data_IF_492806002200
#
_entry.id   IF_492806002200
#
_cell.length_a   1.000
_cell.length_b   1.000
_cell.length_c   1.000
_cell.angle_alpha   90.00
_cell.angle_beta   90.00
_cell.angle_gamma   90.00
#
_symmetry.space_group_name_H-M   'P 1'
#
loop_
_entity.id
_entity.type
_entity.pdbx_description
1 polymer ?
#
# COMPACT_ATOMS: atom_id res chain seq x y z
N UNK A 1 4.78 -3.82 -17.64
CA UNK A 1 4.16 -2.99 -16.52
C UNK A 1 4.56 -4.55 -14.96
N UNK A 2 4.07 -5.86 -15.63
CA UNK A 2 3.76 -6.83 -14.78
C UNK A 2 5.38 -7.46 -14.32
N UNK A 3 6.07 -7.43 -15.21
CA UNK A 3 7.44 -7.87 -15.65
C UNK A 3 8.30 -6.85 -14.64
N UNK A 4 8.10 -6.05 -14.03
CA UNK A 4 8.57 -5.07 -13.12
C UNK A 4 8.02 -5.47 -11.98
N UNK A 5 9.48 -6.26 -10.61
CA UNK A 5 9.20 -6.82 -9.57
C UNK A 5 8.19 -5.88 -8.13
N UNK A 6 8.41 -4.72 -8.55
CA UNK A 6 8.09 -3.46 -7.50
C UNK A 6 6.29 -3.12 -7.84
N UNK A 7 6.52 -3.14 -9.14
CA UNK A 7 5.21 -3.24 -10.27
C UNK A 7 4.63 -4.22 -9.68
N UNK A 8 4.63 -5.74 -9.90
CA UNK A 8 4.16 -7.01 -9.37
C UNK A 8 3.48 -7.11 -8.06
N UNK A 9 4.62 -6.05 -7.01
CA UNK A 9 3.99 -6.68 -5.70
C UNK A 9 2.58 -5.35 -5.66
N UNK A 10 2.87 -4.16 -6.10
CA UNK A 10 1.91 -3.58 -5.86
C UNK A 10 0.47 -3.54 -6.30
N UNK A 11 0.45 -4.16 -7.52
CA UNK A 11 -0.96 -4.58 -8.12
C UNK A 11 -1.26 -6.00 -7.26
N UNK A 12 -0.40 -6.67 -6.49
CA UNK A 12 -0.55 -7.98 -5.95
C UNK A 12 -1.13 -7.32 -4.40
N UNK A 13 -0.92 -6.36 -3.98
CA UNK A 13 -1.13 -5.58 -2.69
C UNK A 13 -2.32 -4.99 -2.50
N UNK A 14 -3.28 -4.57 -3.80
CA UNK A 14 -4.31 -3.74 -4.12
C UNK A 14 -5.58 -5.04 -3.75
N UNK A 15 -4.96 -6.32 -4.80
CA UNK A 15 -5.68 -7.52 -4.70
C UNK A 15 -5.43 -8.19 -2.90
N UNK A 16 -4.77 -8.24 -2.15
CA UNK A 16 -4.97 -9.11 -1.11
C UNK A 16 -5.73 -8.09 -0.02
N UNK A 17 -5.71 -6.45 -0.19
CA UNK A 17 -6.32 -5.32 0.01
C UNK A 17 -7.78 -5.71 0.64
N UNK A 18 -8.25 -6.43 -1.15
CA UNK A 18 -10.05 -6.31 -1.40
C UNK A 18 -10.09 -7.95 -1.05
N UNK A 19 -9.54 -8.58 -0.02
CA UNK A 19 -9.85 -9.87 0.33
C UNK A 19 -10.78 -9.82 2.02
N UNK A 20 -11.84 -9.88 1.53
CA UNK A 20 -12.66 -9.56 3.18
C UNK A 20 -13.20 -8.23 2.93
N UNK A 21 -12.67 -6.80 2.50
CA UNK A 21 -13.10 -6.33 2.14
C UNK A 21 -14.81 -5.84 1.80
N UNK A 22 -15.37 -4.46 2.61
CA UNK A 22 -16.91 -4.28 2.07
C UNK A 22 -17.17 -3.83 0.68
N UNK A 23 -17.67 -3.85 -0.20
CA UNK A 23 -18.29 -3.47 -1.46
C UNK A 23 -17.74 -1.91 -1.71
N UNK A 24 -18.50 -1.14 -0.48
CA UNK A 24 -17.63 0.41 -0.53
C UNK A 24 -16.04 0.49 -0.15
N UNK A 25 -15.63 -0.76 -0.12
CA UNK A 25 -13.78 -0.51 0.42
C UNK A 25 -13.67 -1.50 -0.94
N UNK A 26 -13.94 -2.05 -1.80
CA UNK A 26 -14.01 -2.83 -3.23
C UNK A 26 -14.26 -1.70 -4.10
N UNK A 27 -15.28 -1.02 -3.82
CA UNK A 27 -15.30 0.56 -5.25
C UNK A 27 -13.96 1.53 -4.88
N UNK A 28 -13.77 1.37 -3.85
CA UNK A 28 -12.32 2.73 -3.24
C UNK A 28 -11.20 2.04 -3.65
N UNK A 29 -11.32 0.51 -3.89
CA UNK A 29 -9.80 -0.24 -4.23
C UNK A 29 -9.94 -0.15 -6.23
N UNK A 30 -11.37 -0.54 -6.54
CA UNK A 30 -11.18 0.22 -7.65
C UNK A 30 -10.82 1.24 -8.63
N UNK A 31 -10.95 2.38 -7.56
CA UNK A 31 -10.80 3.36 -8.17
C UNK A 31 -9.16 3.70 -7.97
N UNK A 32 -8.88 3.77 -6.95
CA UNK A 32 -7.37 3.60 -6.82
C UNK A 32 -6.17 2.39 -7.98
N UNK A 33 -7.05 1.61 -8.38
CA UNK A 33 -6.42 0.61 -9.51
C UNK A 33 -6.55 1.37 -10.89
N UNK A 34 -7.86 2.35 -10.17
CA UNK A 34 -7.86 3.04 -12.10
C UNK A 34 -6.86 3.86 -11.92
N UNK A 35 -6.81 4.68 -11.36
CA UNK A 35 -6.11 6.10 -11.02
C UNK A 35 -4.48 5.75 -11.06
N UNK A 36 -3.66 4.51 -10.89
CA UNK A 36 -2.55 3.85 -11.29
C UNK A 36 -2.32 2.65 -12.30
N UNK A 37 -3.17 1.65 -11.63
CA UNK A 37 -2.29 0.72 -12.82
C UNK A 37 -3.11 0.23 -13.58
N UNK A 38 -4.38 1.67 -14.62
CA UNK A 38 -4.82 2.16 -15.81
C UNK A 38 -4.63 3.53 -16.21
N UNK A 39 -4.43 4.44 -15.56
CA UNK A 39 -4.45 5.57 -15.58
C UNK A 39 -3.10 6.10 -15.12
N UNK A 40 -1.99 5.97 -14.40
CA UNK A 40 -0.90 5.90 -13.13
C UNK A 40 0.09 6.58 -14.48
N UNK A 41 0.83 7.84 -13.92
CA UNK A 41 1.80 8.48 -14.23
C UNK A 41 2.82 8.11 -13.06
N UNK A 42 4.33 8.20 -13.53
CA UNK A 42 5.25 8.27 -12.69
C UNK A 42 6.41 9.42 -12.97
N UNK A 43 7.08 9.82 -11.88
CA UNK A 43 8.42 10.55 -11.91
C UNK A 43 9.88 9.78 -12.14
N UNK A 44 10.52 10.25 -12.68
CA UNK A 44 11.58 9.41 -13.02
C UNK A 44 12.45 10.65 -14.04
N UNK A 45 13.87 10.83 -12.87
CA UNK A 45 14.58 11.73 -13.28
C UNK A 45 13.88 13.19 -13.40
N UNK A 46 13.00 13.51 -12.79
CA UNK A 46 11.81 14.54 -12.79
C UNK A 46 11.25 15.24 -13.92
N UNK A 47 10.88 14.05 -14.51
CA UNK A 47 10.34 13.86 -16.28
C UNK A 47 9.27 12.89 -15.44
N UNK A 48 7.66 13.69 -15.92
CA UNK A 48 6.86 12.62 -15.93
C UNK A 48 6.60 11.54 -16.65
N UNK A 49 6.06 10.07 -16.16
CA UNK A 49 5.62 9.23 -17.41
C UNK A 49 4.96 8.56 -17.21
N UNK A 50 4.03 8.17 -18.38
CA UNK A 50 3.09 7.15 -18.24
C UNK A 50 3.49 6.00 -18.37
N UNK A 51 2.86 5.17 -17.03
CA UNK A 51 2.66 3.51 -16.63
C UNK A 51 1.52 2.80 -16.68
N UNK A 52 0.15 3.67 -17.21
CA UNK A 52 -0.69 3.14 -16.59
C UNK A 52 -0.79 1.76 -18.15
N UNK A 53 -1.89 1.22 -17.83
CA UNK A 53 -2.32 0.27 -18.86
C UNK A 53 -3.50 0.93 -20.23
N UNK A 54 -3.86 1.49 -19.58
CA UNK A 54 -4.94 2.54 -20.75
C UNK A 54 -4.55 3.43 -21.43
N UNK A 55 -3.53 4.38 -20.65
CA UNK A 55 -2.81 5.05 -21.42
C UNK A 55 -1.30 4.50 -22.11
N UNK A 56 -0.82 3.62 -22.03
CA UNK A 56 0.36 2.84 -22.80
C UNK A 56 -0.31 1.79 -24.01
N UNK A 57 -1.94 1.56 -24.08
CA UNK A 57 -2.68 0.90 -25.11
C UNK A 57 -2.99 2.21 -26.07
N UNK A 58 -3.46 3.63 -25.47
CA UNK A 58 -4.15 4.44 -26.05
C UNK A 58 -3.56 5.76 -26.39
N UNK A 59 -3.00 5.42 -28.46
CA UNK A 59 -2.44 6.54 -28.49
C UNK A 59 -2.57 8.13 -28.59
N UNK A 60 -4.14 8.72 -28.89
CA UNK A 60 -4.33 9.29 -27.86
C UNK A 60 -4.44 9.71 -26.48
N UNK A 61 -4.87 9.06 -25.76
CA UNK A 61 -4.71 9.20 -24.24
C UNK A 61 -3.53 9.30 -23.95
N UNK A 62 -2.47 8.36 -24.15
CA UNK A 62 -0.57 9.28 -24.07
C UNK A 62 -0.63 10.10 -24.34
N UNK A 63 -0.95 10.89 -25.48
CA UNK A 63 -0.58 12.00 -25.91
C UNK A 63 -1.46 12.92 -24.85
N UNK A 64 -2.22 12.88 -24.59
CA UNK A 64 -3.25 14.13 -24.13
C UNK A 64 -2.43 13.77 -22.29
N UNK A 65 -2.16 12.66 -21.60
CA UNK A 65 -1.61 12.69 -20.25
C UNK A 65 -0.70 13.42 -20.03
N UNK A 66 0.43 13.65 -21.04
CA UNK A 66 1.75 14.46 -21.07
C UNK A 66 1.65 15.56 -21.91
N UNK A 67 0.46 16.11 -21.97
CA UNK A 67 0.10 17.83 -22.26
C UNK A 67 -0.14 18.54 -21.14
N UNK A 68 -0.22 19.68 -21.80
CA UNK A 68 -0.45 20.94 -20.23
C UNK A 68 -2.09 20.79 -19.81
N UNK A 69 -2.99 20.39 -20.90
CA UNK A 69 -4.53 19.83 -20.82
C UNK A 69 -5.19 19.23 -19.27
N UNK A 70 -4.60 18.34 -18.86
CA UNK A 70 -5.20 17.85 -17.84
C UNK A 70 -4.34 18.30 -16.85
N UNK A 71 -5.31 18.06 -15.28
CA UNK A 71 -4.68 18.28 -14.25
C UNK A 71 -3.73 17.00 -13.73
N UNK A 72 -2.69 17.39 -13.58
CA UNK A 72 -1.71 16.34 -12.45
C UNK A 72 -1.46 16.38 -11.42
N UNK A 73 -1.57 15.59 -10.25
CA UNK A 73 -1.91 15.71 -9.05
C UNK A 73 -1.44 14.80 -8.42
N UNK A 74 -0.32 14.48 -7.56
CA UNK A 74 0.87 13.61 -6.80
C UNK A 74 -0.17 12.78 -6.17
N UNK A 75 0.07 11.59 -6.44
CA UNK A 75 -0.23 10.15 -6.04
C UNK A 75 -0.34 10.45 -4.27
N UNK A 76 -1.98 10.47 -4.02
CA UNK A 76 -2.34 10.44 -2.77
C UNK A 76 -3.34 9.24 -2.60
N UNK A 77 -3.48 8.37 -1.86
CA UNK A 77 -4.50 6.67 -2.17
C UNK A 77 -5.99 7.46 -1.93
N UNK A 78 -5.91 8.72 -0.72
CA UNK A 78 -6.75 9.18 -0.08
C UNK A 78 -7.74 9.58 -0.95
N UNK A 79 -6.92 10.53 -1.50
CA UNK A 79 -7.68 11.50 -2.96
C UNK A 79 -8.56 10.53 -4.02
N UNK A 80 -7.18 9.83 -4.63
CA UNK A 80 -7.03 8.93 -5.62
C UNK A 80 -8.36 8.30 -5.24
N UNK A 81 -8.65 7.70 -4.25
CA UNK A 81 -9.73 6.46 -4.70
C UNK A 81 -11.12 6.66 -4.32
N UNK A 82 -11.35 8.22 -4.11
CA UNK A 82 -12.63 8.94 -3.80
C UNK A 82 -12.86 9.86 -5.04
N UNK A 83 -11.78 9.54 -6.12
CA UNK A 83 -11.88 10.68 -6.99
C UNK A 83 -12.72 10.09 -8.08
N UNK A 84 -14.15 10.92 -9.06
CA UNK A 84 -14.94 10.32 -9.82
C UNK A 84 -13.86 10.47 -11.13
N UNK A 85 -14.53 8.96 -11.90
CA UNK A 85 -14.05 9.34 -13.43
C UNK A 85 -14.96 8.59 -14.18
N UNK A 86 -14.45 8.65 -15.56
CA UNK A 86 -15.61 7.89 -16.76
C UNK A 86 -14.70 7.18 -17.33
N UNK A 87 -15.46 6.37 -18.35
CA UNK A 87 -14.38 5.59 -19.76
C UNK A 87 -15.22 6.24 -20.68
N UNK A 88 -15.48 6.97 -20.90
CA UNK A 88 -15.90 7.65 -22.40
C UNK A 88 -14.82 8.54 -23.19
N UNK A 89 -14.63 9.71 -22.43
CA UNK A 89 -13.43 10.86 -22.83
C UNK A 89 -12.05 10.49 -21.91
N UNK A 90 -11.19 11.15 -22.72
CA UNK A 90 -10.14 10.97 -21.99
C UNK A 90 -9.92 11.48 -20.45
N UNK A 91 -9.20 11.11 -19.73
CA UNK A 91 -9.05 11.45 -18.01
C UNK A 91 -8.75 13.18 -18.55
N UNK A 92 -9.44 13.63 -17.69
CA UNK A 92 -9.79 15.07 -16.78
C UNK A 92 -8.60 14.84 -16.02
N UNK A 93 -8.38 14.33 -14.87
CA UNK A 93 -7.41 14.60 -13.97
C UNK A 93 -6.17 13.05 -13.89
N UNK A 94 -4.67 13.04 -14.01
CA UNK A 94 -4.15 12.06 -13.84
C UNK A 94 -3.12 12.28 -12.17
N UNK A 95 -2.78 10.90 -11.62
CA UNK A 95 -1.97 10.98 -10.34
C UNK A 95 -0.38 10.54 -10.27
N UNK A 96 0.20 11.09 -10.07
CA UNK A 96 1.68 10.68 -10.15
C UNK A 96 2.14 10.30 -9.32
N UNK A 97 3.00 9.07 -9.41
CA UNK A 97 3.52 8.95 -8.03
C UNK A 97 5.53 9.20 -8.32
N UNK A 98 5.67 9.18 -7.46
CA UNK A 98 7.13 9.76 -7.20
C UNK A 98 8.24 7.77 -7.65
N UNK A 99 7.74 7.10 -7.11
CA UNK A 99 8.35 5.31 -7.52
C UNK A 99 7.28 4.31 -7.29
N UNK A 100 7.42 3.53 -8.17
CA UNK A 100 6.51 2.53 -7.01
C UNK A 100 6.77 2.14 -5.81
N UNK A 101 8.04 2.25 -5.19
CA UNK A 101 8.02 2.31 -3.72
C UNK A 101 7.27 2.88 -2.85
N UNK A 102 7.24 4.18 -3.56
CA UNK A 102 6.59 5.10 -2.93
C UNK A 102 4.86 4.81 -2.74
N UNK A 103 4.57 4.90 -4.25
CA UNK A 103 2.95 4.11 -4.34
C UNK A 103 2.78 3.20 -3.22
N UNK A 104 3.92 2.25 -2.93
CA UNK A 104 3.12 0.71 -2.64
C UNK A 104 3.33 1.40 -0.88
N UNK A 105 4.42 2.06 -0.62
CA UNK A 105 4.86 2.33 1.13
C UNK A 105 3.21 2.99 1.14
N UNK A 106 2.67 3.94 0.79
CA UNK A 106 1.57 4.79 0.88
C UNK A 106 0.68 3.88 0.38
N UNK A 107 0.31 2.72 -0.36
CA UNK A 107 -0.69 1.85 -0.19
C UNK A 107 -0.73 0.40 1.49
N UNK A 108 0.74 0.51 1.53
CA UNK A 108 0.70 -0.14 2.78
C UNK A 108 0.61 0.36 4.18
N UNK A 109 1.31 1.34 4.47
CA UNK A 109 1.07 2.27 5.54
C UNK A 109 -0.39 2.49 6.18
N UNK A 110 -1.14 1.65 5.50
CA UNK A 110 -2.55 2.11 6.15
C UNK A 110 -2.61 1.14 6.69
N UNK A 111 -2.03 -0.54 6.80
CA UNK A 111 -2.63 -1.57 7.41
C UNK A 111 -1.98 -1.55 9.00
N UNK A 112 -1.39 -0.75 9.11
CA UNK A 112 -1.38 -0.70 10.72
C UNK A 112 -1.71 0.86 11.57
N UNK A 113 -3.06 0.18 11.91
CA UNK A 113 -3.54 1.47 12.80
C UNK A 113 -3.88 0.16 13.78
N UNK A 114 -4.24 -0.24 14.97
CA UNK A 114 -5.18 -1.38 15.92
C UNK A 114 -5.88 -0.34 16.16
N UNK A 115 -7.18 -0.62 15.91
CA UNK A 115 -8.63 0.30 16.13
C UNK A 115 -8.93 -0.22 17.71
N UNK A 116 -8.13 -0.83 18.82
CA UNK A 116 -8.43 -1.07 20.16
C UNK A 116 -7.08 -1.27 20.55
N UNK A 117 -6.73 0.15 21.57
CA UNK A 117 -6.59 0.32 22.90
C UNK A 117 -6.78 -0.85 23.89
N UNK A 118 -6.10 -2.12 23.62
CA UNK A 118 -6.38 -3.38 24.83
C UNK A 118 -6.50 -2.41 26.28
N UNK A 119 -7.22 -1.83 27.06
CA UNK A 119 -7.24 -1.46 28.23
C UNK A 119 -6.43 -2.86 29.03
N UNK A 120 -4.88 -1.96 29.40
CA UNK A 120 -4.18 -2.61 30.42
C UNK A 120 -4.56 -2.72 32.08
N UNK A 121 -6.15 -3.84 31.64
CA UNK A 121 -5.97 -4.67 32.91
C UNK A 121 -5.45 -5.37 33.80
N UNK A 122 -4.43 -5.57 33.99
CA UNK A 122 -3.62 -5.52 35.07
C UNK A 122 -2.68 -5.02 35.95
N UNK A 123 -3.56 -5.48 37.39
CA UNK A 123 -3.54 -4.61 38.64
C UNK A 123 -1.49 -4.58 38.82
N UNK A 124 -1.03 -3.80 39.11
CA UNK A 124 0.04 -2.93 40.01
C UNK A 124 0.33 -1.72 39.76
N UNK A 125 -0.40 -0.97 40.76
CA UNK A 125 0.77 0.73 40.97
C UNK A 125 1.29 0.58 41.48
N UNK A 126 2.81 0.91 41.27
CA UNK A 126 3.66 1.59 41.73
C UNK A 126 3.95 2.89 41.63
N UNK A 127 3.71 3.80 42.50
CA UNK A 127 4.24 5.23 42.21
C UNK A 127 5.13 5.65 42.26
N UNK A 128 6.36 5.88 41.08
CA UNK A 128 7.62 6.78 41.17
C UNK A 128 8.01 7.61 40.60
N UNK A 129 7.18 8.95 40.72
CA UNK A 129 7.07 10.18 39.82
C UNK A 129 8.98 10.01 39.33
N UNK A 130 9.15 10.76 38.46
CA UNK A 130 9.91 11.94 37.93
C UNK A 130 11.28 11.60 37.10
N UNK A 131 11.14 11.49 36.27
CA UNK A 131 12.01 12.29 34.87
C UNK A 131 12.18 12.23 33.75
N UNK A 132 11.64 12.74 32.60
CA UNK A 132 11.42 12.56 31.38
C UNK A 132 10.37 13.14 30.83
N UNK A 133 10.92 14.77 30.21
CA UNK A 133 10.16 15.88 29.48
C UNK A 133 9.17 14.85 28.57
N UNK A 134 8.37 15.40 27.92
CA UNK A 134 7.29 14.75 26.74
C UNK A 134 7.80 15.50 25.62
N UNK A 135 8.53 14.24 24.94
CA UNK A 135 8.93 14.56 23.27
C UNK A 135 7.97 15.13 22.52
N UNK A 136 7.82 15.59 21.82
CA UNK A 136 6.70 16.49 20.98
C UNK A 136 5.82 15.57 20.20
N UNK A 137 4.82 15.51 20.95
CA UNK A 137 3.94 15.13 19.92
C UNK A 137 4.10 14.24 18.32
N UNK A 138 4.58 13.45 18.22
CA UNK A 138 4.73 13.12 16.41
C UNK A 138 3.36 13.86 16.01
N UNK A 139 3.51 14.52 14.68
CA UNK A 139 2.24 15.41 14.52
C UNK A 139 1.42 13.87 13.46
N UNK A 140 0.77 13.98 13.82
CA UNK A 140 -0.56 13.15 12.79
C UNK A 140 0.08 13.75 11.12
N UNK A 141 0.56 12.57 10.60
CA UNK A 141 0.83 12.21 9.05
C UNK A 141 -0.58 12.28 8.14
N UNK A 142 -1.41 12.88 7.80
CA UNK A 142 -2.92 12.89 7.14
C UNK A 142 -3.10 12.52 5.97
N UNK A 143 -2.70 11.40 5.89
CA UNK A 143 -2.13 10.60 4.64
C UNK A 143 -2.74 9.00 5.01
N UNK A 144 -3.31 8.43 4.54
CA UNK A 144 -3.40 6.76 4.89
C UNK A 144 -4.97 6.55 4.83
N UNK A 145 -5.13 5.99 3.40
CA UNK A 145 -6.46 5.14 3.24
C UNK A 145 -6.61 3.35 3.11
N UNK A 146 -6.15 2.84 3.20
CA UNK A 146 -6.50 1.31 3.81
C UNK A 146 -6.44 1.17 4.91
N UNK A 147 -6.12 1.68 5.93
CA UNK A 147 -6.50 2.07 7.49
C UNK A 147 -7.81 1.87 7.58
N UNK A 148 -8.61 2.44 7.20
CA UNK A 148 -10.11 2.37 7.43
C UNK A 148 -11.17 0.95 6.40
N UNK A 149 -9.84 -0.26 5.92
CA UNK A 149 -10.29 -1.22 5.53
C UNK A 149 -10.67 -2.12 7.00
N UNK A 150 -11.70 -2.00 7.46
CA UNK A 150 -12.40 -3.19 8.44
C UNK A 150 -12.37 -4.43 8.50
N UNK A 151 -11.05 -5.09 8.59
CA UNK A 151 -11.95 -6.56 9.09
C UNK A 151 -10.74 -7.41 10.09
N UNK A 152 -11.22 -8.38 10.62
CA UNK A 152 -11.08 -8.83 11.79
C UNK A 152 -10.29 -9.95 11.79
N UNK A 153 -9.10 -9.79 11.02
CA UNK A 153 -7.79 -10.53 10.31
C UNK A 153 -6.98 -10.02 9.40
N UNK A 154 -5.69 -10.22 8.76
CA UNK A 154 -5.00 -10.07 7.68
C UNK A 154 -4.86 -11.41 6.64
N UNK A 155 -4.17 -10.98 6.12
CA UNK A 155 -4.31 -12.26 4.72
C UNK A 155 -3.12 -12.03 4.22
N UNK A 156 -1.84 -13.07 4.16
CA UNK A 156 -1.10 -13.53 3.27
C UNK A 156 -0.96 -14.26 2.14
N UNK A 157 -0.15 -13.73 1.21
CA UNK A 157 0.25 -14.69 0.03
C UNK A 157 1.03 -15.68 0.61
N UNK A 158 1.23 -17.05 0.12
CA UNK A 158 2.12 -18.13 0.30
C UNK A 158 2.39 -18.62 -1.27
N UNK A 159 3.76 -18.11 -1.91
CA UNK A 159 4.18 -18.43 -3.05
C UNK A 159 4.09 -19.65 -3.52
N UNK A 160 4.23 -20.56 -2.46
CA UNK A 160 5.04 -21.81 -2.54
C UNK A 160 3.33 -23.33 -3.29
N UNK A 161 2.44 -22.50 -2.39
CA UNK A 161 1.00 -23.42 -2.80
C UNK A 161 0.14 -22.31 -3.66
N UNK A 162 0.29 -21.08 -3.72
CA UNK A 162 -0.43 -19.85 -4.62
C UNK A 162 -1.77 -20.14 -3.61
N UNK A 163 -1.71 -20.01 -2.65
CA UNK A 163 -2.70 -20.11 -1.70
C UNK A 163 -2.89 -19.09 -0.69
N UNK A 164 -3.62 -18.40 -0.52
CA UNK A 164 -3.96 -17.24 1.22
C UNK A 164 -3.86 -17.92 1.83
N UNK A 165 -3.17 -17.09 3.36
CA UNK A 165 -3.34 -17.82 4.31
C UNK A 165 -3.61 -16.49 4.92
N UNK A 166 -4.91 -17.25 5.84
CA UNK A 166 -5.86 -15.57 7.01
C UNK A 166 -4.77 -15.88 8.33
N UNK A 167 -4.67 -15.15 8.34
CA UNK A 167 -3.89 -14.23 9.58
C UNK A 167 -4.46 -13.79 11.02
N UNK A 168 -5.30 -14.80 11.53
CA UNK A 168 -6.64 -14.39 11.94
C UNK A 168 -6.63 -14.69 14.13
N UNK A 169 -5.21 -15.38 14.29
CA UNK A 169 -5.10 -16.10 15.57
C UNK A 169 -3.07 -15.95 15.63
N UNK A 170 -2.47 -15.90 17.07
CA UNK A 170 -1.29 -15.67 16.87
C UNK A 170 -0.66 -16.75 16.99
N UNK A 171 -0.94 -18.12 16.41
CA UNK A 171 -0.77 -19.46 15.92
C UNK A 171 -0.29 -19.32 14.38
N UNK A 172 -1.02 -18.77 13.74
CA UNK A 172 -1.00 -18.61 12.52
C UNK A 172 0.32 -16.89 12.08
N UNK A 173 0.16 -16.48 12.79
CA UNK A 173 1.35 -15.50 12.62
C UNK A 173 2.32 -15.99 13.18
N UNK A 174 2.62 -16.74 14.61
CA UNK A 174 4.28 -17.33 14.66
C UNK A 174 3.92 -18.40 13.57
N UNK A 175 3.69 -19.14 12.71
CA UNK A 175 4.36 -19.96 11.72
C UNK A 175 4.29 -19.30 10.24
N UNK A 176 3.71 -17.70 10.05
CA UNK A 176 4.20 -17.25 9.52
C UNK A 176 5.19 -16.60 9.73
N UNK A 177 5.86 -16.17 10.91
CA UNK A 177 6.83 -15.75 11.54
C UNK A 177 8.59 -16.53 11.45
N UNK A 178 7.84 -17.98 11.87
CA UNK A 178 9.08 -19.21 10.93
C UNK A 178 9.64 -19.06 10.02
N UNK A 179 8.91 -19.08 9.13
CA UNK A 179 9.16 -18.95 7.25
C UNK A 179 10.31 -17.82 7.46
N UNK A 180 10.00 -16.27 8.13
CA UNK A 180 10.63 -15.01 8.14
C UNK A 180 11.80 -15.98 8.54
N UNK A 181 11.74 -16.06 9.84
CA UNK A 181 13.15 -16.79 10.44
C UNK A 181 14.18 -17.37 9.76
N UNK A 182 13.72 -18.39 9.02
CA UNK A 182 14.41 -19.47 7.80
C UNK A 182 15.09 -18.15 6.97
N UNK A 183 14.42 -17.32 6.21
CA UNK A 183 15.03 -17.01 5.08
C UNK A 183 15.74 -15.47 5.97
N UNK A 184 15.87 -14.97 7.32
CA UNK A 184 16.92 -14.79 7.71
C UNK A 184 18.72 -15.22 8.12
N UNK A 185 18.12 -16.66 8.56
CA UNK A 185 19.23 -17.52 8.81
C UNK A 185 20.16 -17.84 7.65
N UNK A 186 18.90 -18.18 6.24
CA UNK A 186 19.84 -17.97 4.97
C UNK A 186 20.81 -16.70 4.78
N UNK A 187 20.19 -15.38 4.99
CA UNK A 187 21.14 -14.51 4.83
C UNK A 187 22.33 -14.09 5.44
N UNK A 188 22.04 -14.73 6.89
CA UNK A 188 23.36 -14.63 7.63
C UNK A 188 24.25 -15.40 7.50
N UNK A 189 23.78 -16.70 7.12
CA UNK A 189 24.38 -18.16 6.51
C UNK A 189 25.52 -17.48 5.26
N UNK A 190 24.73 -16.99 4.63
CA UNK A 190 25.28 -16.55 2.90
C UNK A 190 26.29 -14.52 3.28
N UNK A 191 26.23 -14.35 4.41
CA UNK A 191 27.10 -12.93 5.14
C UNK A 191 28.32 -13.63 5.50
N UNK A 192 28.15 -14.80 6.15
CA UNK A 192 29.30 -15.80 6.86
C UNK A 192 30.47 -16.15 5.86
N UNK A 193 29.75 -16.47 4.49
CA UNK A 193 30.25 -17.16 3.48
C UNK A 193 31.22 -15.97 2.96
N UNK A 194 31.07 -15.20 2.84
CA UNK A 194 31.33 -13.51 1.75
C UNK A 194 32.09 -13.02 2.60
N UNK A 195 32.67 -12.97 4.10
CA UNK A 195 32.80 -12.55 5.08
C UNK A 195 34.60 -13.03 5.55
#
# INVERSE_FOLDING_TARGET
MLADKTFAQFSQDIGLASLGATDEEIEKLATLYWFTVEFGLCRQNGIVKAYGAGLLSSYGELIHSLSDEPEVRDFDPDAAAVQPYQDQNYQPVYFVSESFSDAKNKLRSLHFRPSHAVPAGGTSVSIWERAALPEPCARADPRSYAAHIKRPFSVKYEPYTHSIELLDSPQMICHSLESVRDELHSLINALNVIS
#
